data_IF_318414527596
#
_entry.id   IF_318414527596
#
_cell.length_a   1.000
_cell.length_b   1.000
_cell.length_c   1.000
_cell.angle_alpha   90.00
_cell.angle_beta   90.00
_cell.angle_gamma   90.00
#
_symmetry.space_group_name_H-M   'P 1'
#
loop_
_entity.id
_entity.type
_entity.pdbx_description
1 polymer ?
#
# COMPACT_ATOMS: atom_id res chain seq x y z
N UNK A 1 -16.02 8.59 -10.30
CA UNK A 1 -15.96 6.95 -10.39
C UNK A 1 -16.76 6.36 -10.13
N UNK A 2 -18.16 6.74 -10.84
CA UNK A 2 -19.23 5.96 -10.22
C UNK A 2 -19.64 5.00 -11.08
N UNK A 3 -19.82 5.25 -12.19
CA UNK A 3 -20.05 4.41 -13.08
C UNK A 3 -19.12 3.01 -13.10
N UNK A 4 -18.08 3.03 -13.67
CA UNK A 4 -16.54 2.23 -13.25
C UNK A 4 -16.87 1.45 -12.26
N UNK A 5 -16.98 1.81 -10.80
CA UNK A 5 -17.31 1.13 -10.04
C UNK A 5 -18.59 0.10 -10.12
N UNK A 6 -19.47 0.51 -10.51
CA UNK A 6 -20.97 -0.23 -10.48
C UNK A 6 -20.93 -1.40 -11.33
N UNK A 7 -19.98 -1.04 -12.34
CA UNK A 7 -19.92 -2.23 -13.34
C UNK A 7 -19.19 -3.28 -13.64
N UNK A 8 -18.07 -3.22 -12.74
CA UNK A 8 -16.57 -3.78 -12.43
C UNK A 8 -17.05 -5.08 -11.24
N UNK A 9 -16.70 -5.77 -11.70
CA UNK A 9 -16.40 -7.14 -10.47
C UNK A 9 -15.42 -6.65 -9.79
N UNK A 10 -13.98 -6.34 -9.83
CA UNK A 10 -12.78 -5.79 -9.31
C UNK A 10 -12.00 -4.87 -9.98
N UNK A 11 -10.98 -4.31 -9.37
CA UNK A 11 -9.78 -3.24 -9.73
C UNK A 11 -8.91 -3.46 -8.78
N UNK A 12 -8.23 -2.76 -9.58
CA UNK A 12 -6.67 -3.21 -9.18
C UNK A 12 -5.61 -1.70 -9.53
N UNK A 13 -4.85 -1.66 -8.79
CA UNK A 13 -3.97 -0.27 -9.11
C UNK A 13 -2.32 -0.38 -8.26
N UNK A 14 -1.36 -0.48 -9.31
CA UNK A 14 -0.02 -0.30 -8.88
C UNK A 14 0.68 1.47 -8.39
N UNK A 15 0.95 1.35 -7.88
CA UNK A 15 1.38 2.57 -7.01
C UNK A 15 3.67 2.12 -6.99
N UNK A 16 3.94 3.13 -7.84
CA UNK A 16 5.28 3.27 -7.29
C UNK A 16 6.06 4.31 -6.59
N UNK A 17 6.52 4.20 -5.33
CA UNK A 17 6.85 5.08 -4.17
C UNK A 17 8.48 5.74 -4.61
N UNK A 18 9.01 6.37 -5.12
CA UNK A 18 10.11 7.54 -5.31
C UNK A 18 10.53 7.33 -3.84
N UNK A 19 11.68 7.01 -3.19
CA UNK A 19 12.47 7.20 -1.82
C UNK A 19 13.57 7.70 -1.76
N UNK A 20 13.83 8.89 -0.76
CA UNK A 20 15.24 8.87 -0.79
C UNK A 20 15.50 9.07 0.94
N UNK A 21 16.35 8.29 1.53
CA UNK A 21 16.68 8.47 2.69
C UNK A 21 15.16 8.08 3.81
N UNK A 22 14.30 7.25 2.91
CA UNK A 22 13.53 7.09 3.79
C UNK A 22 12.66 5.76 3.66
N UNK A 23 12.19 5.06 4.08
CA UNK A 23 11.16 3.31 4.65
C UNK A 23 10.38 3.65 3.62
N UNK A 24 9.97 2.81 2.84
CA UNK A 24 8.81 2.51 1.64
C UNK A 24 7.75 1.58 2.27
N UNK A 25 8.64 0.44 3.17
CA UNK A 25 8.10 -0.96 3.39
C UNK A 25 8.78 -1.78 4.51
N UNK A 26 9.45 -2.38 4.20
CA UNK A 26 9.98 -3.53 5.73
C UNK A 26 11.30 -2.24 5.99
N UNK A 27 11.45 -1.73 7.23
CA UNK A 27 12.49 -1.30 7.43
C UNK A 27 13.68 -2.12 8.09
N UNK A 28 15.04 -2.09 7.62
CA UNK A 28 16.07 -3.27 7.08
C UNK A 28 16.70 -3.14 8.79
N UNK A 29 16.77 -1.71 9.70
CA UNK A 29 17.62 -1.32 10.61
C UNK A 29 16.88 -2.35 12.04
N UNK A 30 15.10 -2.14 11.92
CA UNK A 30 14.35 -3.00 13.07
C UNK A 30 13.65 -4.12 12.25
N UNK A 31 13.61 -4.91 11.29
CA UNK A 31 12.93 -6.21 10.60
C UNK A 31 11.95 -6.06 10.57
N UNK A 32 11.00 -4.57 10.87
CA UNK A 32 9.70 -4.43 10.93
C UNK A 32 8.88 -4.14 10.16
N UNK A 33 7.56 -3.57 9.98
CA UNK A 33 6.73 -2.96 8.92
C UNK A 33 6.13 -1.92 9.63
N UNK A 34 6.75 -1.02 10.69
CA UNK A 34 5.78 -0.18 11.44
C UNK A 34 6.16 1.38 10.32
N UNK A 35 7.29 1.17 9.75
CA UNK A 35 7.28 2.46 9.21
C UNK A 35 6.72 2.25 7.96
N UNK A 36 6.33 1.37 7.51
CA UNK A 36 5.43 1.24 5.91
C UNK A 36 4.51 2.35 5.28
N UNK A 37 4.94 2.65 4.45
CA UNK A 37 3.73 3.32 3.27
C UNK A 37 2.32 3.33 3.95
N UNK A 38 1.33 4.43 4.10
CA UNK A 38 -0.12 4.17 4.10
C UNK A 38 -0.72 4.53 2.95
N UNK A 39 -1.21 3.71 2.27
CA UNK A 39 -2.65 4.12 1.24
C UNK A 39 -3.73 4.72 1.24
N UNK A 40 -4.27 5.78 1.01
CA UNK A 40 -5.36 6.26 1.18
C UNK A 40 -5.87 5.75 0.56
N UNK A 41 -7.32 5.07 0.14
CA UNK A 41 -8.81 4.85 -0.74
C UNK A 41 -9.03 5.86 -0.81
N UNK A 42 -10.03 6.11 -2.17
CA UNK A 42 -11.15 7.16 -2.10
C UNK A 42 -12.13 7.06 -1.45
N UNK A 43 -12.49 6.26 -0.48
CA UNK A 43 -13.40 6.06 0.18
C UNK A 43 -13.06 6.16 1.70
N UNK A 44 -11.42 6.60 2.00
CA UNK A 44 -11.28 7.56 3.53
C UNK A 44 -10.21 5.77 4.06
N UNK A 45 -10.64 4.71 3.58
CA UNK A 45 -10.18 3.72 4.32
C UNK A 45 -8.58 3.60 3.97
N UNK A 46 -8.16 2.98 4.96
CA UNK A 46 -6.57 3.09 4.80
C UNK A 46 -6.20 1.31 4.43
N UNK A 47 -4.73 1.37 3.25
CA UNK A 47 -4.28 0.22 3.26
C UNK A 47 -3.55 0.48 3.63
N UNK A 48 -2.98 -0.82 4.57
CA UNK A 48 -1.79 -0.98 5.57
C UNK A 48 -0.57 -2.34 4.97
N UNK A 49 0.36 -2.52 5.31
CA UNK A 49 1.00 -3.43 5.44
C UNK A 49 0.41 -4.79 6.20
N UNK A 50 0.48 -4.11 7.62
CA UNK A 50 -0.17 -5.26 8.45
C UNK A 50 -1.33 -4.84 8.95
N UNK A 51 -1.88 -5.91 9.67
CA UNK A 51 -3.45 -5.96 9.96
C UNK A 51 -4.79 -6.70 9.51
N UNK A 52 -5.99 -5.58 8.88
CA UNK A 52 -6.94 -7.07 8.45
C UNK A 52 -6.42 -7.37 6.99
N UNK A 53 -6.01 -8.60 6.13
CA UNK A 53 -6.13 -8.71 5.15
C UNK A 53 -6.76 -8.34 4.19
N UNK A 54 -7.99 -8.13 4.35
CA UNK A 54 -8.88 -6.93 3.47
C UNK A 54 -8.72 -5.77 2.56
N UNK A 55 -7.45 -5.30 3.69
CA UNK A 55 -6.90 -3.72 3.69
C UNK A 55 -5.44 -3.52 3.63
N UNK A 56 -4.91 -4.97 2.84
CA UNK A 56 -3.88 -5.23 3.21
C UNK A 56 -3.11 -5.12 1.85
N UNK A 57 -2.00 -4.42 1.24
CA UNK A 57 -1.87 -4.48 -0.06
C UNK A 57 -0.70 -5.20 -0.06
N UNK A 58 -0.13 -5.74 -1.31
CA UNK A 58 0.83 -6.31 -1.49
C UNK A 58 2.24 -5.48 -2.36
N UNK A 59 3.46 -6.07 -2.33
CA UNK A 59 4.88 -5.65 -3.00
C UNK A 59 5.20 -5.73 -4.05
N UNK A 60 5.72 -5.55 -4.81
CA UNK A 60 5.79 -6.20 -5.86
C UNK A 60 7.45 -5.75 -5.65
N UNK A 61 8.25 -5.25 -5.81
CA UNK A 61 9.62 -5.06 -5.54
C UNK A 61 9.60 -3.65 -4.37
N UNK A 62 10.60 -3.90 -3.00
CA UNK A 62 10.95 -3.08 -2.54
C UNK A 62 12.48 -2.62 -1.85
N UNK A 63 13.00 -1.79 -2.75
CA UNK A 63 13.99 -0.92 -2.88
C UNK A 63 14.47 0.06 -1.72
N UNK A 64 13.51 0.27 -0.64
CA UNK A 64 13.33 1.37 0.44
C UNK A 64 13.13 0.66 1.42
N UNK A 65 14.23 -0.04 2.29
CA UNK A 65 14.60 -0.37 3.81
C UNK A 65 15.34 0.03 4.72
#
# INVERSE_FOLDING_TARGET
MTFIRLLSKEASQTITYHCKNTVGYKDESTGNLKKAVILKASNDLELKAEGNNRFRYTVLEDSCS
#
